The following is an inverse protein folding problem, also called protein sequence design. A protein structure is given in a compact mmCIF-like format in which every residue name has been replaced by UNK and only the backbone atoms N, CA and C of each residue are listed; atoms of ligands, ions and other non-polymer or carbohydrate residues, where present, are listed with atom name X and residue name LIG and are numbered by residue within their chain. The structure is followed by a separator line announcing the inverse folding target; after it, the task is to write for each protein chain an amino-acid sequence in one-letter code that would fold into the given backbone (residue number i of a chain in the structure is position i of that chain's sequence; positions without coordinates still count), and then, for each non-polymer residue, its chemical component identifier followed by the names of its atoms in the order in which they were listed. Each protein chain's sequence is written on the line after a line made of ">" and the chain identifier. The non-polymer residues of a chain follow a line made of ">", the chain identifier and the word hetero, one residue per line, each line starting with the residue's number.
data_IF_696044616340
#
_entry.id   IF_696044616340
#
_cell.length_a   1.000
_cell.length_b   1.000
_cell.length_c   1.000
_cell.angle_alpha   90.00
_cell.angle_beta   90.00
_cell.angle_gamma   90.00
#
_symmetry.space_group_name_H-M   'P 1'
#
loop_
_entity.id
_entity.type
_entity.pdbx_description
1 polymer ?
#
# COMPACT_ATOMS: atom_id res chain seq x y z
N UNK A 1 50.62 0.18 9.47
CA UNK A 1 49.61 -0.83 8.78
C UNK A 1 48.66 -0.18 7.58
N UNK A 2 49.21 -1.28 6.24
CA UNK A 2 48.40 -0.48 5.21
C UNK A 2 47.26 -0.94 5.64
N UNK A 3 46.04 -0.39 5.85
CA UNK A 3 44.63 -0.55 5.48
C UNK A 3 44.26 -1.31 4.90
N UNK A 4 43.96 -3.14 5.21
CA UNK A 4 43.78 -3.81 3.90
C UNK A 4 41.96 -3.36 3.44
N UNK A 5 42.01 -3.16 1.95
CA UNK A 5 41.68 -2.71 1.33
C UNK A 5 40.63 -3.84 1.05
N UNK A 6 39.18 -3.37 1.02
CA UNK A 6 38.03 -4.47 0.78
C UNK A 6 38.25 -5.02 -0.54
N UNK A 7 38.56 -4.52 -1.49
CA UNK A 7 39.49 -4.90 -2.77
C UNK A 7 40.21 -6.35 -3.00
N UNK A 8 41.14 -6.00 -1.87
CA UNK A 8 42.67 -7.27 -1.92
C UNK A 8 41.70 -8.63 -0.83
N UNK A 9 40.67 -8.53 -0.24
CA UNK A 9 39.96 -9.48 -0.10
C UNK A 9 39.47 -10.83 -0.90
N UNK A 10 39.67 -12.23 -0.58
CA UNK A 10 39.10 -13.13 -1.70
C UNK A 10 38.14 -13.25 -1.89
N UNK A 11 38.00 -14.02 -3.47
CA UNK A 11 36.57 -14.19 -3.59
C UNK A 11 35.20 -14.74 -2.87
N UNK A 12 35.92 -15.33 -1.92
CA UNK A 12 35.18 -16.61 -1.10
C UNK A 12 34.85 -15.36 0.33
N UNK A 13 35.67 -14.54 0.81
CA UNK A 13 35.22 -13.61 1.79
C UNK A 13 34.36 -12.31 1.67
N UNK A 14 34.69 -11.99 0.22
CA UNK A 14 33.52 -10.75 -0.48
C UNK A 14 32.13 -12.21 -0.97
N UNK A 15 31.78 -12.97 -1.39
CA UNK A 15 30.83 -13.80 -1.12
C UNK A 15 30.29 -13.82 -0.03
N UNK A 16 30.98 -14.35 1.11
CA UNK A 16 29.77 -14.21 2.41
C UNK A 16 29.72 -12.92 2.80
N UNK A 17 30.88 -11.89 2.82
CA UNK A 17 30.35 -10.98 2.72
C UNK A 17 28.49 -9.95 2.64
N UNK A 18 28.68 -10.45 1.10
CA UNK A 18 27.28 -10.01 0.53
C UNK A 18 26.49 -11.03 0.65
N UNK A 19 26.52 -12.05 1.53
CA UNK A 19 25.14 -12.69 1.62
C UNK A 19 24.80 -12.22 3.21
N UNK A 20 25.89 -11.58 3.92
CA UNK A 20 25.79 -11.39 5.17
C UNK A 20 25.18 -10.06 5.37
N UNK A 21 24.88 -8.86 3.93
CA UNK A 21 24.46 -7.68 4.44
C UNK A 21 23.04 -7.68 4.86
N UNK A 22 22.74 -6.83 5.75
CA UNK A 22 21.21 -6.62 5.84
C UNK A 22 20.26 -6.26 5.56
N UNK A 23 20.41 -5.27 4.55
CA UNK A 23 19.51 -5.15 3.86
C UNK A 23 19.74 -4.30 2.66
N UNK A 24 18.76 -3.76 1.49
CA UNK A 24 18.87 -3.75 0.04
C UNK A 24 19.65 -2.50 0.12
N UNK A 25 19.30 -1.62 1.01
CA UNK A 25 19.96 0.20 0.74
C UNK A 25 21.45 -0.38 0.46
N UNK A 26 22.69 -1.52 2.08
CA UNK A 26 23.76 -1.90 1.79
C UNK A 26 24.60 -3.03 1.22
N UNK A 27 23.38 -3.80 -0.07
CA UNK A 27 23.64 -4.28 -0.82
C UNK A 27 24.15 -3.37 -2.12
N UNK A 28 22.87 -2.23 -2.34
CA UNK A 28 23.43 -1.88 -3.01
C UNK A 28 24.45 -0.61 -3.56
N UNK A 29 24.59 -0.07 -2.21
CA UNK A 29 25.86 0.82 -1.48
C UNK A 29 27.10 0.07 -1.82
N UNK A 30 27.62 -1.27 -1.17
CA UNK A 30 28.30 -1.91 -1.21
C UNK A 30 28.87 -2.32 -2.84
N UNK A 31 28.07 -2.56 -3.78
CA UNK A 31 27.97 -2.69 -5.04
C UNK A 31 28.73 -1.69 -5.93
N UNK A 32 27.92 -0.61 -5.61
CA UNK A 32 28.35 0.29 -6.20
C UNK A 32 29.69 1.17 -5.94
N UNK A 33 30.30 0.50 -4.23
CA UNK A 33 31.39 1.49 -3.96
C UNK A 33 32.68 0.14 -4.52
N UNK A 34 32.16 -0.44 -4.64
CA UNK A 34 33.61 -1.62 -5.14
C UNK A 34 33.79 -2.44 -6.51
N UNK A 35 34.29 -2.31 -7.43
CA UNK A 35 34.44 -2.96 -8.59
C UNK A 35 34.45 -4.32 -8.72
N UNK A 36 35.52 -5.41 -7.69
CA UNK A 36 35.27 -6.61 -7.26
C UNK A 36 34.10 -7.32 -6.31
N UNK A 37 33.33 -6.72 -5.74
CA UNK A 37 31.83 -6.42 -5.43
C UNK A 37 30.96 -6.85 -6.51
N UNK A 38 31.27 -5.42 -7.09
CA UNK A 38 30.66 -5.62 -8.11
C UNK A 38 30.30 -6.57 -9.35
N UNK A 39 31.17 -7.04 -9.66
CA UNK A 39 31.96 -8.05 -10.54
C UNK A 39 31.33 -9.72 -9.78
N UNK A 40 31.76 -9.51 -8.88
CA UNK A 40 30.64 -10.85 -8.21
C UNK A 40 29.65 -11.09 -7.65
N UNK A 41 28.73 -10.07 -7.04
CA UNK A 41 27.40 -9.41 -7.26
C UNK A 41 26.59 -10.21 -9.18
N UNK A 42 27.64 -9.39 -9.75
CA UNK A 42 27.00 -9.38 -11.56
C UNK A 42 26.81 -10.92 -11.92
N UNK A 43 28.02 -11.55 -11.06
CA UNK A 43 28.17 -13.31 -11.30
C UNK A 43 27.29 -14.25 -10.78
N UNK A 44 27.02 -13.87 -9.86
CA UNK A 44 25.92 -14.55 -8.84
C UNK A 44 24.94 -13.63 -8.28
N UNK A 45 23.89 -12.72 -9.58
CA UNK A 45 23.01 -11.88 -8.75
C UNK A 45 21.85 -12.72 -8.60
N UNK A 46 21.14 -13.64 -9.37
CA UNK A 46 20.33 -14.67 -9.14
C UNK A 46 20.06 -15.37 -8.02
N UNK A 47 21.23 -15.91 -7.31
CA UNK A 47 21.37 -16.70 -6.52
C UNK A 47 21.23 -15.62 -4.71
N UNK A 48 22.54 -14.98 -5.40
CA UNK A 48 22.40 -13.82 -3.95
C UNK A 48 21.01 -12.61 -3.72
N UNK A 49 20.56 -12.36 -4.83
CA UNK A 49 19.04 -11.69 -4.54
C UNK A 49 17.94 -12.65 -3.74
N UNK A 50 18.00 -13.73 -4.77
CA UNK A 50 17.27 -15.39 -4.03
C UNK A 50 17.56 -15.06 -3.00
N UNK A 51 18.32 -15.62 -2.53
CA UNK A 51 18.63 -15.95 -0.89
C UNK A 51 18.67 -14.83 0.06
N UNK A 52 18.88 -13.59 -0.48
CA UNK A 52 18.61 -12.27 0.30
C UNK A 52 17.09 -11.68 0.41
N UNK A 53 16.02 -11.87 -0.65
CA UNK A 53 15.09 -11.44 -1.07
C UNK A 53 14.03 -12.36 0.01
N UNK A 54 14.29 -13.74 0.15
CA UNK A 54 13.86 -15.01 0.74
C UNK A 54 13.75 -14.31 2.25
N UNK A 55 15.13 -13.97 2.73
CA UNK A 55 14.95 -13.11 4.48
C UNK A 55 14.50 -12.16 4.65
N UNK A 56 14.06 -11.48 3.82
CA UNK A 56 13.59 -10.14 3.91
C UNK A 56 12.15 -10.40 3.93
N UNK A 57 11.67 -11.51 2.48
CA UNK A 57 10.15 -11.74 2.61
C UNK A 57 9.71 -12.63 3.10
N UNK A 58 9.28 -12.48 4.71
CA UNK A 58 9.11 -13.68 5.47
C UNK A 58 7.31 -13.94 4.89
N UNK A 59 6.94 -15.36 5.02
CA UNK A 59 5.45 -16.16 4.77
C UNK A 59 4.60 -14.80 4.21
N UNK A 60 3.89 -14.40 5.13
CA UNK A 60 2.85 -13.13 5.03
C UNK A 60 2.79 -12.13 4.08
N UNK A 61 4.28 -11.99 4.01
CA UNK A 61 4.79 -11.02 2.95
C UNK A 61 5.15 -11.25 1.77
N UNK A 62 5.84 -12.67 1.91
CA UNK A 62 6.08 -13.21 0.50
C UNK A 62 4.80 -13.58 -0.84
N UNK A 63 3.58 -13.74 0.11
CA UNK A 63 2.20 -14.18 -0.75
C UNK A 63 1.64 -12.66 -1.42
N UNK A 64 2.10 -12.00 -0.83
CA UNK A 64 1.65 -10.53 -1.63
C UNK A 64 2.64 -9.96 -2.07
N UNK A 65 4.29 -9.88 -1.85
CA UNK A 65 5.07 -9.72 -2.54
C UNK A 65 5.05 -10.26 -4.42
N UNK A 66 5.02 -11.69 -4.43
CA UNK A 66 4.57 -12.43 -5.24
C UNK A 66 3.91 -12.32 -6.17
N UNK A 67 2.52 -11.92 -5.34
CA UNK A 67 1.34 -11.61 -6.25
C UNK A 67 1.51 -9.87 -6.92
N UNK A 68 2.04 -9.37 -6.60
CA UNK A 68 2.39 -8.36 -7.06
C UNK A 68 3.55 -8.44 -8.35
N UNK A 69 4.09 -9.18 -7.88
CA UNK A 69 5.02 -9.43 -8.96
C UNK A 69 3.89 -10.07 -10.26
N UNK A 70 3.05 -11.02 -9.76
CA UNK A 70 2.01 -11.79 -10.94
C UNK A 70 1.12 -10.44 -11.69
N UNK A 71 0.92 -9.92 -11.10
CA UNK A 71 0.23 -8.78 -11.10
C UNK A 71 0.65 -7.60 -12.28
N UNK A 72 1.94 -7.49 -11.97
CA UNK A 72 3.01 -6.38 -12.86
C UNK A 72 2.95 -7.19 -14.45
N UNK A 73 3.46 -8.83 -14.52
CA UNK A 73 3.40 -9.70 -15.62
C UNK A 73 2.41 -9.40 -16.44
N UNK A 74 1.28 -9.85 -15.23
CA UNK A 74 -0.19 -9.96 -16.42
C UNK A 74 -0.36 -8.61 -16.82
N UNK A 75 -0.34 -7.26 -16.58
CA UNK A 75 -0.11 -6.13 -17.13
C UNK A 75 0.52 -6.13 -17.77
N UNK A 76 1.81 -6.11 -17.95
CA UNK A 76 2.52 -5.94 -18.85
C UNK A 76 2.48 -6.84 -20.13
N UNK A 77 1.66 -7.97 -20.07
CA UNK A 77 1.14 -8.53 -20.76
C UNK A 77 0.00 -7.89 -22.10
N UNK A 78 -0.97 -7.21 -20.71
CA UNK A 78 -2.09 -6.57 -21.39
C UNK A 78 -1.64 -6.07 -22.07
N UNK A 79 -0.34 -5.05 -21.85
CA UNK A 79 0.11 -3.61 -22.92
C UNK A 79 0.60 -4.18 -24.14
N UNK A 80 1.43 -5.49 -23.77
CA UNK A 80 1.34 -6.07 -25.58
C UNK A 80 0.69 -6.90 -26.78
N UNK A 81 -0.72 -7.43 -25.38
CA UNK A 81 -1.85 -8.38 -26.05
C UNK A 81 -2.81 -8.01 -25.21
N UNK A 82 -3.82 -7.06 -25.25
CA UNK A 82 -5.05 -6.68 -25.19
C UNK A 82 -5.56 -7.86 -24.44
N UNK A 83 -6.08 -7.95 -23.17
CA UNK A 83 -7.28 -9.03 -22.48
C UNK A 83 -8.47 -8.33 -21.57
N UNK A 84 -9.73 -8.87 -21.80
CA UNK A 84 -10.36 -8.37 -21.19
C UNK A 84 -10.32 -7.89 -19.31
N UNK A 85 -10.51 -7.40 -18.66
CA UNK A 85 -10.28 -6.91 -17.03
C UNK A 85 -10.48 -8.18 -16.42
N UNK A 86 -11.90 -8.61 -16.77
CA UNK A 86 -12.05 -9.65 -16.18
C UNK A 86 -11.97 -10.79 -16.24
N UNK A 87 -10.92 -11.10 -17.46
CA UNK A 87 -10.12 -12.18 -18.14
C UNK A 87 -8.90 -12.38 -16.99
N UNK A 88 -8.24 -11.13 -17.06
CA UNK A 88 -6.83 -10.56 -17.05
C UNK A 88 -7.05 -10.61 -15.20
N UNK A 89 -7.86 -10.87 -14.25
CA UNK A 89 -8.16 -10.31 -13.21
C UNK A 89 -8.32 -11.95 -12.78
N UNK A 90 -9.35 -12.93 -13.37
CA UNK A 90 -9.57 -14.07 -13.27
C UNK A 90 -8.30 -15.04 -13.45
N UNK A 91 -7.71 -15.03 -14.34
CA UNK A 91 -6.05 -15.18 -14.22
C UNK A 91 -5.35 -14.93 -13.23
N UNK A 92 -5.50 -13.86 -12.81
CA UNK A 92 -4.61 -13.11 -11.34
C UNK A 92 -4.90 -14.39 -10.25
N UNK A 93 -6.59 -14.09 -10.11
CA UNK A 93 -6.88 -14.85 -8.85
C UNK A 93 -6.44 -16.48 -9.01
N UNK A 94 -6.58 -17.54 -10.22
CA UNK A 94 -6.36 -18.16 -10.16
C UNK A 94 -5.01 -18.77 -9.86
N UNK A 95 -3.69 -17.79 -9.22
CA UNK A 95 -2.74 -17.76 -8.98
C UNK A 95 -2.76 -17.36 -7.26
N UNK A 96 -3.28 -16.46 -7.39
CA UNK A 96 -3.27 -15.51 -5.78
C UNK A 96 -4.02 -16.01 -4.64
N UNK A 97 -5.41 -16.48 -5.33
CA UNK A 97 -6.03 -18.02 -4.25
C UNK A 97 -5.57 -18.58 -3.83
N UNK A 98 -4.71 -19.82 -4.52
CA UNK A 98 -4.01 -20.70 -4.09
C UNK A 98 -2.74 -20.20 -3.03
N UNK A 99 -2.05 -19.40 -3.33
CA UNK A 99 -1.41 -18.51 -3.08
C UNK A 99 -1.42 -18.45 -1.57
N UNK A 100 -2.71 -17.39 -1.34
CA UNK A 100 -3.06 -16.95 -0.17
C UNK A 100 -3.45 -17.78 0.85
N UNK A 101 -4.04 -19.27 0.32
CA UNK A 101 -4.78 -19.99 1.23
C UNK A 101 -3.52 -21.06 2.20
N UNK A 102 -2.94 -20.39 1.69
CA UNK A 102 -1.32 -20.86 2.90
C UNK A 102 -1.61 -19.86 4.14
N UNK A 103 -2.31 -18.57 4.15
CA UNK A 103 -2.25 -17.49 5.32
C UNK A 103 -3.32 -17.80 5.71
N UNK A 104 -4.58 -18.07 5.14
CA UNK A 104 -5.82 -17.91 5.14
C UNK A 104 -6.54 -18.60 3.90
N UNK A 105 -7.33 -19.28 3.98
CA UNK A 105 -8.60 -19.61 2.85
C UNK A 105 -9.33 -18.90 2.27
N UNK A 106 -9.62 -18.22 1.66
CA UNK A 106 -10.41 -16.99 1.20
C UNK A 106 -11.30 -17.46 1.30
N UNK A 107 -12.74 -17.23 1.91
CA UNK A 107 -13.95 -17.46 2.54
C UNK A 107 -14.94 -16.56 1.30
N UNK A 108 -14.24 -15.66 0.70
CA UNK A 108 -15.62 -15.19 -0.47
C UNK A 108 -15.62 -16.50 -1.35
N UNK A 109 -17.09 -16.48 -1.72
CA UNK A 109 -17.82 -17.26 -3.09
C UNK A 109 -16.81 -17.16 -4.42
N UNK A 110 -16.53 -15.88 -4.27
CA UNK A 110 -15.76 -15.97 -5.67
C UNK A 110 -14.68 -16.16 -5.79
N UNK A 111 -14.15 -16.68 -4.37
CA UNK A 111 -12.30 -17.28 -4.48
C UNK A 111 -13.15 -18.74 -4.34
N UNK A 112 -14.30 -19.50 -4.57
CA UNK A 112 -14.27 -20.55 -4.32
C UNK A 112 -14.08 -21.67 -5.64
N UNK A 113 -14.07 -20.84 -6.44
CA UNK A 113 -13.77 -21.69 -7.89
C UNK A 113 -11.90 -21.89 -7.96
N UNK A 114 -11.57 -21.24 -6.79
CA UNK A 114 -9.96 -21.79 -7.46
C UNK A 114 -9.45 -22.09 -5.98
N UNK A 115 -10.79 -22.64 -5.15
CA UNK A 115 -10.08 -23.25 -3.76
C UNK A 115 -10.19 -24.93 -4.82
N UNK A 116 -8.65 -25.70 -3.86
CA UNK A 116 -8.56 -27.16 -4.43
C UNK A 116 -7.20 -26.52 -5.37
N UNK A 117 -6.48 -25.86 -5.83
CA UNK A 117 -5.54 -25.73 -6.23
C UNK A 117 -4.46 -25.50 -5.24
N UNK A 118 -3.11 -26.43 -4.80
CA UNK A 118 -2.16 -25.90 -4.41
C UNK A 118 -1.00 -25.53 -4.86
N UNK A 119 -1.07 -24.38 -4.69
CA UNK A 119 0.47 -23.59 -5.20
C UNK A 119 1.66 -23.11 -3.56
N UNK A 120 2.67 -23.61 -3.81
CA UNK A 120 3.29 -23.53 -2.70
C UNK A 120 4.53 -21.86 -3.32
N UNK A 121 4.15 -20.80 -2.61
CA UNK A 121 4.87 -19.96 -2.43
C UNK A 121 6.62 -19.90 -2.51
N UNK A 122 7.23 -21.00 -1.93
CA UNK A 122 8.48 -21.21 -1.80
C UNK A 122 8.56 -22.04 -3.28
N UNK A 123 7.91 -22.52 -4.21
CA UNK A 123 8.54 -23.17 -5.26
C UNK A 123 8.38 -21.84 -6.49
N UNK A 124 6.82 -21.11 -5.94
CA UNK A 124 6.71 -20.02 -6.94
C UNK A 124 8.07 -18.92 -6.73
N UNK A 125 8.53 -18.71 -5.59
CA UNK A 125 9.45 -18.07 -5.35
C UNK A 125 10.73 -18.15 -5.94
N UNK A 126 11.18 -19.42 -5.79
CA UNK A 126 12.46 -20.09 -6.39
C UNK A 126 12.64 -20.53 -7.71
N UNK A 127 10.99 -20.39 -8.47
CA UNK A 127 11.19 -20.55 -10.17
C UNK A 127 11.51 -18.95 -10.52
N UNK A 128 11.45 -17.87 -9.90
CA UNK A 128 11.79 -16.56 -10.22
C UNK A 128 12.91 -16.51 -11.21
N UNK A 129 12.82 -15.58 -12.33
CA UNK A 129 14.36 -14.92 -12.88
C UNK A 129 14.89 -14.20 -12.19
N UNK A 130 15.74 -14.17 -12.81
CA UNK A 130 16.86 -12.81 -12.53
C UNK A 130 16.29 -11.73 -12.57
N UNK A 131 15.73 -11.18 -13.74
CA UNK A 131 14.68 -10.38 -14.04
C UNK A 131 13.21 -10.05 -13.00
N UNK A 132 12.92 -11.15 -12.29
CA UNK A 132 12.33 -11.12 -11.27
C UNK A 132 12.72 -10.88 -10.27
N UNK A 133 13.16 -11.47 -9.86
CA UNK A 133 13.86 -11.10 -8.24
C UNK A 133 14.54 -9.77 -8.34
N UNK A 134 15.12 -8.92 -9.42
CA UNK A 134 15.11 -7.70 -9.76
C UNK A 134 14.24 -6.65 -9.14
N UNK A 135 12.69 -7.12 -10.31
CA UNK A 135 11.59 -6.31 -9.82
C UNK A 135 11.36 -6.61 -8.64
N UNK A 136 10.99 -7.72 -7.79
CA UNK A 136 10.88 -7.95 -6.97
C UNK A 136 11.78 -7.20 -5.45
N UNK A 137 12.54 -7.20 -5.74
CA UNK A 137 13.85 -6.39 -4.86
C UNK A 137 13.30 -4.71 -4.98
N UNK A 138 13.38 -3.97 -6.28
CA UNK A 138 13.29 -2.69 -6.66
C UNK A 138 11.74 -2.66 -5.71
N UNK A 139 10.99 -3.32 -5.97
CA UNK A 139 9.48 -2.68 -5.01
C UNK A 139 9.33 -3.20 -3.76
N UNK A 140 10.39 -3.83 -3.15
CA UNK A 140 10.56 -4.00 -1.36
C UNK A 140 11.19 -3.00 -1.09
N UNK A 141 12.31 -2.75 -2.12
CA UNK A 141 13.68 -1.65 -1.74
C UNK A 141 11.94 0.12 -1.55
N UNK A 142 11.48 0.34 -2.41
CA UNK A 142 10.21 1.38 -2.40
C UNK A 142 9.12 0.93 -1.35
N UNK A 143 9.09 0.10 -0.97
CA UNK A 143 7.76 -0.57 0.43
C UNK A 143 8.78 0.14 1.40
N UNK A 144 9.95 -0.70 1.68
CA UNK A 144 10.78 -0.25 2.95
C UNK A 144 10.64 1.14 3.11
N UNK A 145 11.10 1.71 2.47
CA UNK A 145 11.51 3.88 2.56
C UNK A 145 9.74 4.08 2.45
N UNK A 146 9.07 3.60 2.18
CA UNK A 146 7.61 4.31 2.19
C UNK A 146 7.22 4.13 3.53
N UNK A 147 7.22 3.12 4.23
CA UNK A 147 7.52 1.97 5.41
C UNK A 147 7.53 2.81 6.96
N UNK A 148 8.91 3.25 6.42
CA UNK A 148 10.14 4.07 7.24
C UNK A 148 9.13 5.28 7.50
N UNK A 149 8.79 6.31 6.32
CA UNK A 149 8.02 7.83 6.69
C UNK A 149 6.91 7.57 6.84
N UNK A 150 6.24 6.13 6.65
CA UNK A 150 4.62 5.83 7.36
C UNK A 150 4.64 5.98 8.87
N UNK A 151 5.76 5.49 9.56
CA UNK A 151 5.91 5.16 10.35
C UNK A 151 6.41 6.64 11.47
N UNK A 152 7.16 7.58 10.95
CA UNK A 152 7.62 8.43 11.59
C UNK A 152 5.80 9.35 11.35
N UNK A 153 5.22 9.38 10.15
CA UNK A 153 3.98 9.68 10.04
C UNK A 153 3.05 9.75 11.56
N UNK A 154 2.77 8.20 11.00
CA UNK A 154 1.60 7.65 12.32
C UNK A 154 2.26 7.98 13.77
N UNK A 155 3.08 8.13 13.66
CA UNK A 155 3.94 8.07 15.69
C UNK A 155 3.22 9.92 16.04
N UNK A 156 3.63 10.53 14.66
CA UNK A 156 3.14 11.83 15.06
C UNK A 156 1.89 12.50 15.44
N UNK A 157 1.09 11.43 14.55
CA UNK A 157 -0.41 11.66 14.97
C UNK A 157 -0.52 10.50 16.00
N UNK A 158 0.09 10.12 17.02
CA UNK A 158 -0.30 9.59 17.85
C UNK A 158 -1.25 10.10 18.77
N UNK A 159 -2.20 9.98 19.11
CA UNK A 159 -3.20 10.97 20.19
C UNK A 159 -2.23 10.92 22.05
N UNK A 160 -1.65 9.74 21.88
CA UNK A 160 -0.92 9.93 23.88
C UNK A 160 0.09 11.52 23.73
N UNK A 161 -0.45 11.79 24.72
CA UNK A 161 0.71 12.96 25.36
C UNK A 161 1.79 13.12 26.20
N UNK A 162 1.59 11.87 27.02
CA UNK A 162 2.14 11.95 28.27
C UNK A 162 4.06 11.42 28.34
N UNK A 163 3.92 10.83 26.65
CA UNK A 163 5.07 10.35 26.06
C UNK A 163 6.04 10.74 25.18
N UNK A 164 7.34 11.46 25.46
CA UNK A 164 8.10 12.24 24.08
C UNK A 164 7.82 10.91 23.57
N UNK A 165 7.43 11.68 21.71
CA UNK A 165 7.51 11.05 20.47
C UNK A 165 9.15 10.54 20.27
N UNK A 166 9.16 9.22 20.46
CA UNK A 166 10.21 8.09 20.25
C UNK A 166 10.67 8.56 18.80
N UNK A 167 12.26 9.14 18.42
CA UNK A 167 12.88 9.52 17.40
C UNK A 167 13.58 7.95 16.23
N UNK A 168 13.45 7.18 17.45
CA UNK A 168 14.06 5.75 16.83
C UNK A 168 13.40 4.89 17.06
N UNK A 169 12.11 4.28 16.62
CA UNK A 169 11.47 2.88 16.76
C UNK A 169 11.93 2.17 15.69
N UNK A 170 12.00 0.92 17.11
CA UNK A 170 12.41 -0.69 16.44
C UNK A 170 10.84 -1.57 16.12
N UNK A 171 10.55 -1.23 15.28
CA UNK A 171 9.64 -2.26 14.78
C UNK A 171 9.75 -4.02 15.02
N UNK A 172 8.27 -4.31 15.85
CA UNK A 172 8.29 -6.06 15.55
C UNK A 172 8.28 -6.62 13.91
N UNK A 173 8.58 -7.65 13.69
CA UNK A 173 8.33 -8.43 12.78
C UNK A 173 6.74 -8.46 12.48
N UNK A 174 5.72 -8.35 13.56
CA UNK A 174 4.67 -8.05 13.26
C UNK A 174 3.72 -7.11 12.36
N UNK A 175 4.28 -5.65 13.25
CA UNK A 175 4.27 -4.64 12.69
C UNK A 175 4.52 -4.41 11.40
N UNK A 176 5.60 -4.80 10.96
CA UNK A 176 6.17 -4.77 9.98
C UNK A 176 5.13 -5.32 8.87
N UNK A 177 4.89 -6.77 9.14
CA UNK A 177 4.25 -7.56 8.08
C UNK A 177 3.00 -7.14 7.88
N UNK A 178 2.33 -6.09 9.08
CA UNK A 178 0.74 -5.66 8.93
C UNK A 178 1.32 -4.13 7.63
N UNK A 179 2.05 -3.64 8.06
CA UNK A 179 2.44 -2.40 7.17
C UNK A 179 2.73 -2.77 5.49
N UNK A 180 3.53 -3.70 5.06
CA UNK A 180 4.45 -4.14 4.36
C UNK A 180 3.08 -5.25 3.17
N UNK A 181 1.94 -5.80 4.02
CA UNK A 181 1.07 -6.37 3.34
C UNK A 181 0.03 -5.45 2.59
N UNK A 182 0.04 -4.66 3.24
CA UNK A 182 -1.13 -3.44 2.95
C UNK A 182 -0.68 -2.50 2.18
N UNK A 183 0.47 -2.24 1.63
CA UNK A 183 1.53 -1.99 0.83
C UNK A 183 1.29 -2.54 -0.46
N UNK A 184 1.60 -3.63 -0.47
CA UNK A 184 1.42 -4.44 -1.72
C UNK A 184 0.57 -4.85 -2.22
N UNK A 185 -0.62 -5.04 -1.34
CA UNK A 185 -2.35 -5.11 -1.48
C UNK A 185 -2.83 -3.76 -2.15
N UNK A 186 -2.46 -2.72 -2.06
CA UNK A 186 -2.41 -0.98 -2.60
C UNK A 186 -1.40 -1.51 -4.17
N UNK A 187 -0.58 -1.98 -4.37
CA UNK A 187 0.00 -1.68 -5.36
C UNK A 187 -0.66 -3.05 -6.30
N UNK A 188 -0.67 -4.34 -5.67
CA UNK A 188 -1.85 -4.89 -6.56
C UNK A 188 -3.07 -4.46 -6.98
N UNK A 189 -3.37 -3.90 -6.10
CA UNK A 189 -4.76 -3.56 -6.99
C UNK A 189 -5.09 -2.64 -8.18
N UNK A 190 -3.71 -1.67 -7.81
CA UNK A 190 -3.08 -0.37 -9.07
C UNK A 190 -2.79 -1.37 -10.17
N UNK A 191 -2.88 -2.74 -9.82
CA UNK A 191 -1.89 -3.21 -10.87
C UNK A 191 -2.88 -3.45 -12.15
N UNK A 192 -4.16 -4.96 -11.01
CA UNK A 192 -5.13 -5.21 -11.82
C UNK A 192 -6.23 -4.13 -12.37
N UNK A 193 -6.65 -3.34 -11.76
CA UNK A 193 -7.69 -2.02 -12.09
C UNK A 193 -7.18 -1.25 -12.61
N UNK A 194 -6.11 -0.62 -12.29
CA UNK A 194 -5.85 0.97 -12.89
C UNK A 194 -5.33 0.44 -14.38
N UNK A 195 -6.64 1.24 -15.59
CA UNK A 195 -6.50 1.22 -16.74
C UNK A 195 -5.96 2.42 -17.24
N UNK A 196 -5.24 3.06 -16.78
CA UNK A 196 -3.88 4.03 -17.30
C UNK A 196 -2.43 3.22 -18.00
N UNK A 197 -2.37 3.79 -18.79
CA UNK A 197 -1.36 3.50 -19.84
C UNK A 197 -1.68 2.05 -20.74
N UNK A 198 -2.77 1.57 -20.29
CA UNK A 198 -3.32 0.41 -21.44
C UNK A 198 -3.80 1.12 -22.65
N UNK A 199 -3.34 0.15 -23.93
CA UNK A 199 -3.81 0.56 -25.26
C UNK A 199 -5.23 0.59 -25.56
N UNK A 200 -5.66 1.91 -25.71
CA UNK A 200 -6.95 1.72 -26.33
C UNK A 200 -7.20 1.46 -27.84
N UNK A 201 -7.97 0.21 -28.44
CA UNK A 201 -8.58 -0.75 -29.35
C UNK A 201 -9.96 -0.27 -30.23
N UNK A 202 -9.69 -0.16 -31.40
CA UNK A 202 -10.89 -0.33 -32.20
C UNK A 202 -11.32 -1.46 -32.02
N UNK A 203 -12.99 -1.57 -31.80
CA UNK A 203 -14.13 -2.21 -31.19
C UNK A 203 -14.17 -2.76 -29.82
N UNK A 204 -13.59 -2.89 -29.23
CA UNK A 204 -13.74 -3.14 -27.53
C UNK A 204 -14.08 -1.44 -26.97
N UNK A 205 -15.81 -2.00 -26.71
CA UNK A 205 -15.87 -0.67 -25.87
C UNK A 205 -14.93 -0.70 -24.59
N UNK A 206 -14.01 -0.07 -24.45
CA UNK A 206 -12.99 0.67 -23.70
C UNK A 206 -13.76 0.41 -22.13
N UNK A 207 -15.00 1.06 -21.52
CA UNK A 207 -15.84 1.15 -20.55
C UNK A 207 -16.47 -0.30 -20.31
N UNK A 208 -16.76 -0.91 -21.14
CA UNK A 208 -17.32 -2.49 -21.22
C UNK A 208 -16.57 -3.47 -20.72
N UNK A 209 -15.80 -3.46 -21.70
CA UNK A 209 -14.43 -4.87 -21.09
C UNK A 209 -13.04 -4.52 -20.91
N UNK A 210 -12.61 -3.04 -20.63
CA UNK A 210 -11.31 -2.78 -19.95
C UNK A 210 -11.23 -2.60 -18.48
N UNK A 211 -12.02 -1.83 -18.35
CA UNK A 211 -12.56 -1.31 -17.06
C UNK A 211 -13.75 -2.52 -16.35
N UNK A 212 -13.38 -2.69 -14.84
CA UNK A 212 -14.27 -2.99 -13.90
C UNK A 212 -14.52 -1.89 -13.24
N UNK A 213 -15.72 -1.96 -12.89
CA UNK A 213 -16.76 -1.09 -12.06
C UNK A 213 -16.20 -1.41 -10.53
N UNK A 214 -16.50 -0.20 -9.38
CA UNK A 214 -16.68 -0.75 -8.34
C UNK A 214 -16.43 -1.94 -7.45
N UNK A 215 -18.10 -2.73 -8.14
CA UNK A 215 -18.56 -3.63 -8.00
C UNK A 215 -17.91 -4.61 -8.02
N UNK A 216 -17.15 -4.91 -9.08
CA UNK A 216 -15.88 -5.73 -9.90
C UNK A 216 -14.75 -5.96 -9.13
N UNK A 217 -14.06 -4.55 -8.79
CA UNK A 217 -12.98 -4.62 -8.34
C UNK A 217 -13.44 -5.06 -6.83
N UNK A 218 -14.06 -5.13 -6.32
CA UNK A 218 -15.03 -5.53 -4.67
C UNK A 218 -15.13 -6.68 -4.87
N UNK A 219 -16.21 -7.50 -5.49
CA UNK A 219 -16.15 -9.18 -6.14
C UNK A 219 -15.45 -9.27 -6.16
N UNK A 220 -14.47 -9.22 -7.13
CA UNK A 220 -12.77 -9.60 -7.15
C UNK A 220 -11.72 -9.91 -6.48
N UNK A 221 -11.82 -8.73 -6.05
CA UNK A 221 -10.46 -8.98 -5.00
C UNK A 221 -10.46 -8.55 -3.37
N UNK A 222 -11.48 -7.41 -3.69
CA UNK A 222 -11.46 -7.07 -2.20
C UNK A 222 -12.18 -8.22 -1.03
N UNK A 223 -13.06 -8.34 -1.86
CA UNK A 223 -13.67 -9.83 -0.76
C UNK A 223 -13.37 -11.09 -0.29
N UNK A 224 -11.99 -10.79 -0.89
CA UNK A 224 -10.70 -12.11 -0.26
C UNK A 224 -10.25 -11.59 1.25
N UNK A 225 -10.31 -10.46 1.37
CA UNK A 225 -9.65 -9.63 2.78
C UNK A 225 -10.55 -9.68 3.80
N UNK A 226 -10.23 -10.18 5.01
CA UNK A 226 -11.34 -10.23 6.04
C UNK A 226 -11.24 -8.58 6.28
N UNK A 227 -12.21 -8.08 7.40
CA UNK A 227 -12.26 -6.79 7.39
C UNK A 227 -11.34 -5.81 8.52
N UNK A 228 -10.33 -6.44 9.02
CA UNK A 228 -9.09 -5.88 9.67
C UNK A 228 -8.19 -6.06 8.27
N UNK A 229 -8.18 -6.36 7.51
CA UNK A 229 -7.16 -6.51 6.07
C UNK A 229 -7.44 -5.30 5.95
N UNK A 230 -9.11 -5.00 5.15
CA UNK A 230 -9.44 -4.34 4.41
C UNK A 230 -9.07 -2.52 5.79
N UNK A 231 -9.11 -2.74 6.60
CA UNK A 231 -8.91 -1.17 7.19
C UNK A 231 -7.33 -1.45 7.43
N UNK A 232 -6.65 -2.49 7.46
CA UNK A 232 -4.97 -2.17 7.31
C UNK A 232 -5.08 -1.05 6.01
N UNK A 233 -5.37 -1.66 5.03
CA UNK A 233 -5.56 -1.12 3.43
C UNK A 233 -5.69 0.56 3.55
N UNK A 234 -7.34 0.71 4.33
CA UNK A 234 -7.71 1.73 4.33
C UNK A 234 -6.47 2.96 5.64
N UNK A 235 -5.87 2.09 6.77
CA UNK A 235 -5.14 3.03 7.37
C UNK A 235 -3.63 3.15 6.20
N UNK A 236 -3.37 2.86 5.81
CA UNK A 236 -2.11 3.10 4.62
C UNK A 236 -2.86 4.22 3.91
N UNK A 237 -3.67 4.08 3.72
CA UNK A 237 -4.80 5.05 2.03
C UNK A 237 -4.86 6.81 2.70
N UNK A 238 -5.17 6.43 3.99
CA UNK A 238 -5.32 7.50 5.43
C UNK A 238 -3.33 8.37 5.18
N UNK A 239 -2.50 7.17 5.94
CA UNK A 239 -1.49 8.01 5.38
C UNK A 239 -1.17 8.84 3.87
N UNK A 240 -1.18 8.17 2.96
CA UNK A 240 -0.83 8.38 1.27
C UNK A 240 -1.46 9.80 1.41
N UNK A 241 -2.82 10.01 1.60
CA UNK A 241 -3.42 11.30 1.44
C UNK A 241 -2.57 12.11 2.41
N UNK A 242 -2.23 12.30 3.48
CA UNK A 242 -1.69 12.95 4.15
C UNK A 242 -0.19 13.51 4.02
N UNK A 243 0.37 12.17 3.33
CA UNK A 243 2.08 12.81 2.87
C UNK A 243 1.46 13.41 1.52
N UNK A 244 0.24 13.22 0.59
CA UNK A 244 0.07 14.12 -0.33
C UNK A 244 -0.13 15.62 0.39
N UNK A 245 -0.86 15.73 1.24
CA UNK A 245 -1.44 16.91 1.73
C UNK A 245 -0.12 18.11 2.15
N UNK A 246 0.51 16.94 2.99
CA UNK A 246 1.73 17.54 3.60
C UNK A 246 2.95 18.00 2.69
N UNK A 247 2.96 17.51 1.47
CA UNK A 247 4.70 17.56 1.28
C UNK A 247 4.36 18.66 0.35
N UNK A 248 5.45 19.62 -0.05
CA UNK A 248 5.65 20.69 -0.35
C UNK A 248 5.40 20.42 -2.18
N UNK A 249 4.16 21.13 -2.82
CA UNK A 249 4.03 20.97 -4.51
C UNK A 249 2.85 20.13 -4.26
N UNK A 250 2.05 19.67 -3.57
CA UNK A 250 1.03 19.02 -3.94
C UNK A 250 -0.78 20.25 -3.90
N UNK A 251 -0.64 20.14 -5.29
CA UNK A 251 -1.88 21.19 -5.52
C UNK A 251 -2.16 20.65 -6.94
N UNK A 252 -3.43 21.64 -7.08
CA UNK A 252 -3.80 21.21 -8.28
C UNK A 252 -3.20 22.11 -9.79
N UNK A 253 -2.28 21.18 -10.16
CA UNK A 253 -1.76 21.30 -11.34
C UNK A 253 -2.50 21.83 -12.19
N UNK A 254 -2.91 22.83 -12.80
CA UNK A 254 -3.75 23.50 -13.79
C UNK A 254 -2.73 23.81 -14.69
N UNK A 255 -2.74 22.35 -15.71
CA UNK A 255 -1.99 22.66 -17.29
C UNK A 255 -2.37 23.80 -18.12
N UNK A 256 -3.47 24.53 -17.35
CA UNK A 256 -4.01 25.87 -18.35
C UNK A 256 -3.05 26.95 -17.84
N UNK A 257 -2.20 26.91 -16.76
CA UNK A 257 -1.67 28.22 -16.06
C UNK A 257 -0.36 28.06 -16.91
N UNK A 258 0.52 27.68 -17.85
CA UNK A 258 1.55 27.47 -18.56
C UNK A 258 1.06 27.94 -20.05
N UNK A 259 -0.04 28.29 -20.33
CA UNK A 259 -0.53 28.83 -22.00
C UNK A 259 -0.80 30.51 -21.84
N UNK A 260 -0.96 31.31 -20.81
CA UNK A 260 -1.45 32.28 -20.72
C UNK A 260 -1.00 32.68 -19.07
N UNK A 261 0.09 33.23 -18.62
CA UNK A 261 1.02 33.68 -17.94
C UNK A 261 0.67 35.17 -17.89
N UNK A 262 -0.31 35.71 -17.45
CA UNK A 262 -0.76 37.29 -17.78
C UNK A 262 1.00 38.14 -17.42
N UNK A 263 1.40 38.73 -18.15
CA UNK A 263 2.28 39.45 -18.62
C UNK A 263 2.82 40.09 -17.26
N UNK A 264 2.75 40.35 -15.94
CA UNK A 264 2.98 40.67 -14.58
C UNK A 264 2.59 39.95 -13.59
N UNK A 265 2.55 38.75 -13.67
CA UNK A 265 2.49 37.77 -12.29
C UNK A 265 3.39 36.33 -12.60
N UNK A 266 4.57 36.50 -11.12
CA UNK A 266 5.48 35.60 -11.41
C UNK A 266 4.35 34.27 -11.42
N UNK A 267 4.89 33.05 -12.30
CA UNK A 267 4.32 31.69 -12.68
C UNK A 267 4.60 30.93 -11.80
N UNK A 268 5.20 31.36 -10.69
CA UNK A 268 5.25 30.12 -9.65
C UNK A 268 4.29 30.89 -8.06
N UNK A 269 3.58 31.66 -8.32
CA UNK A 269 2.45 32.64 -7.13
C UNK A 269 1.13 31.44 -7.28
N UNK A 270 0.76 31.12 -8.25
CA UNK A 270 -0.46 30.39 -8.47
C UNK A 270 -0.56 28.87 -8.22
N UNK A 271 0.58 28.15 -8.02
CA UNK A 271 0.98 26.70 -7.76
C UNK A 271 0.37 26.27 -6.86
N UNK A 272 -0.10 27.42 -5.67
CA UNK A 272 -0.35 26.58 -4.31
C UNK A 272 -1.10 27.34 -3.60
N UNK A 273 -2.09 27.97 -4.39
CA UNK A 273 -3.29 28.53 -3.10
C UNK A 273 -4.95 27.81 -3.57
N UNK A 274 -4.91 26.68 -3.91
CA UNK A 274 -6.07 25.35 -4.14
C UNK A 274 -5.45 24.43 -3.35
N UNK A 275 -6.24 24.16 -2.65
CA UNK A 275 -6.36 23.03 -1.31
C UNK A 275 -6.57 21.59 -2.04
N UNK A 276 -5.94 20.61 -2.29
CA UNK A 276 -6.51 19.52 -2.98
C UNK A 276 -7.40 18.65 -2.20
N UNK A 277 -8.72 18.62 -3.05
CA UNK A 277 -9.53 17.75 -2.66
C UNK A 277 -9.29 16.60 -2.37
N UNK A 278 -10.57 15.42 -2.40
CA UNK A 278 -10.20 14.15 -1.94
C UNK A 278 -9.96 13.81 -3.64
N UNK A 279 -10.67 13.70 -4.54
CA UNK A 279 -10.35 13.39 -5.91
C UNK A 279 -8.69 13.32 -6.58
N UNK A 280 -8.35 14.88 -6.33
CA UNK A 280 -6.79 14.79 -6.66
C UNK A 280 -5.89 13.59 -5.90
N UNK A 281 -6.53 13.87 -4.47
CA UNK A 281 -5.46 12.58 -3.47
C UNK A 281 -5.84 11.12 -4.18
N UNK A 282 -7.06 10.97 -4.65
CA UNK A 282 -7.30 9.27 -5.24
C UNK A 282 -6.37 9.56 -6.39
N UNK A 283 -6.47 10.49 -6.91
CA UNK A 283 -5.78 10.65 -8.48
C UNK A 283 -4.59 10.32 -8.14
N UNK A 284 -3.53 10.51 -7.43
CA UNK A 284 -1.98 10.66 -6.88
C UNK A 284 -1.58 9.22 -6.30
N UNK A 285 -2.90 8.67 -5.52
CA UNK A 285 -2.85 7.07 -5.09
C UNK A 285 -2.78 6.36 -6.35
N UNK A 286 -3.39 6.65 -7.11
CA UNK A 286 -3.52 5.49 -8.52
C UNK A 286 -2.46 5.62 -8.96
N UNK A 287 -1.32 6.43 -8.87
CA UNK A 287 -0.01 6.08 -9.76
C UNK A 287 0.59 5.19 -8.84
N UNK A 288 0.86 4.80 -7.83
CA UNK A 288 0.97 3.35 -7.09
C UNK A 288 2.07 4.09 -6.12
N UNK A 289 3.27 2.93 -5.48
CA UNK A 289 3.89 3.25 -4.97
C UNK A 289 5.06 3.82 -5.12
N UNK A 290 5.26 2.99 -6.35
CA UNK A 290 6.58 3.75 -6.96
C UNK A 290 6.44 5.44 -7.45
N UNK A 291 5.21 6.28 -7.52
CA UNK A 291 5.22 7.38 -7.59
C UNK A 291 5.46 7.99 -6.12
N UNK A 292 4.98 7.16 -5.25
CA UNK A 292 5.24 7.96 -3.69
C UNK A 292 6.24 8.08 -3.40
N UNK A 293 7.04 6.66 -3.54
CA UNK A 293 8.32 7.14 -3.60
C UNK A 293 9.17 8.06 -3.80
N UNK A 294 8.87 8.45 -5.45
CA UNK A 294 9.80 9.59 -6.43
C UNK A 294 9.19 11.20 -5.30
N UNK A 295 7.69 10.96 -5.26
CA UNK A 295 7.17 12.00 -4.53
C UNK A 295 7.85 12.25 -3.90
N UNK A 296 7.83 11.43 -2.17
CA UNK A 296 8.74 12.11 -1.32
C UNK A 296 10.23 12.26 -1.47
N UNK A 297 10.99 12.02 -2.12
CA UNK A 297 12.08 11.98 -2.68
C UNK A 297 12.29 13.70 -3.40
N UNK A 298 11.41 14.24 -4.10
CA UNK A 298 11.56 15.14 -4.46
C UNK A 298 10.94 16.28 -3.53
N UNK A 299 10.05 15.81 -2.99
CA UNK A 299 9.70 16.96 -2.12
C UNK A 299 10.41 17.46 -0.89
N UNK A 300 11.72 16.56 -0.57
CA UNK A 300 12.82 16.61 0.39
C UNK A 300 13.43 17.62 -0.08
N UNK A 301 13.57 17.61 -1.68
CA UNK A 301 14.58 18.52 -2.00
C UNK A 301 14.29 20.01 -1.36
N UNK A 302 15.48 20.85 -0.91
CA UNK A 302 15.63 21.62 0.17
C UNK A 302 15.78 23.04 -0.79
N UNK A 303 16.03 23.49 -2.02
CA UNK A 303 16.00 24.54 -3.12
C UNK A 303 14.49 24.08 -3.60
N UNK A 304 13.92 25.60 -3.62
CA UNK A 304 12.34 25.48 -3.88
C UNK A 304 11.96 25.57 -5.63
N UNK A 305 13.20 25.47 -6.13
CA UNK A 305 13.24 25.96 -7.65
C UNK A 305 13.58 24.30 -8.26
N UNK A 306 14.27 23.78 -7.43
CA UNK A 306 14.95 22.65 -8.06
C UNK A 306 13.71 21.69 -8.12
N UNK A 307 13.13 21.50 -7.05
CA UNK A 307 11.96 20.25 -6.16
C UNK A 307 10.36 20.93 -7.23
N UNK A 308 10.46 22.09 -7.62
CA UNK A 308 9.33 22.61 -8.63
C UNK A 308 9.63 22.02 -9.48
N UNK A 309 10.82 22.48 -10.35
CA UNK A 309 10.63 21.48 -11.46
C UNK A 309 11.17 20.23 -11.86
N UNK A 310 10.98 19.35 -10.60
CA UNK A 310 11.19 17.86 -10.64
C UNK A 310 9.54 17.39 -10.24
N UNK A 311 8.69 17.81 -9.91
CA UNK A 311 7.43 18.24 -9.65
C UNK A 311 6.95 17.88 -10.76
N UNK A 312 6.87 19.01 -11.38
CA UNK A 312 6.53 19.12 -13.03
C UNK A 312 7.05 18.36 -13.98
N UNK A 313 8.48 18.09 -13.44
CA UNK A 313 8.79 16.46 -14.36
C UNK A 313 7.61 15.51 -14.69
N UNK A 314 7.61 14.96 -13.10
CA UNK A 314 6.72 14.03 -12.78
C UNK A 314 5.31 14.02 -12.84
N UNK A 315 4.71 15.14 -12.89
CA UNK A 315 3.02 15.63 -12.72
C UNK A 315 3.14 15.66 -14.53
N UNK A 316 4.06 15.88 -15.65
CA UNK A 316 4.17 16.09 -16.72
C UNK A 316 3.00 14.76 -17.78
N UNK A 317 2.08 14.65 -18.25
CA UNK A 317 1.43 13.43 -19.42
C UNK A 317 0.57 12.86 -18.40
N UNK A 318 0.30 13.73 -16.88
CA UNK A 318 -0.59 12.86 -16.01
C UNK A 318 -1.71 13.41 -15.49
N UNK A 319 -2.17 14.50 -16.05
CA UNK A 319 -3.07 14.88 -15.50
C UNK A 319 -4.69 14.49 -16.29
N UNK A 320 -4.09 13.57 -17.46
CA UNK A 320 -5.41 13.36 -18.44
C UNK A 320 -5.82 11.72 -18.38
N UNK A 321 -6.10 11.32 -17.44
CA UNK A 321 -7.03 10.05 -17.68
C UNK A 321 -7.88 9.80 -16.09
N UNK A 322 -9.09 9.34 -16.28
CA UNK A 322 -10.34 8.80 -15.37
C UNK A 322 -9.49 7.49 -14.89
N UNK A 323 -8.82 7.90 -13.42
CA UNK A 323 -8.17 6.81 -12.85
C UNK A 323 -9.08 6.08 -12.25
N UNK A 324 -8.93 4.90 -12.02
CA UNK A 324 -9.47 4.06 -10.55
C UNK A 324 -9.35 3.95 -9.55
N UNK A 325 -10.37 4.67 -8.48
CA UNK A 325 -10.00 4.92 -7.02
C UNK A 325 -10.53 3.59 -6.46
N UNK A 326 -9.35 3.12 -5.82
CA UNK A 326 -9.34 1.89 -4.96
C UNK A 326 -10.50 2.81 -3.44
N UNK A 327 -11.17 3.97 -3.60
CA UNK A 327 -11.60 4.43 -2.26
C UNK A 327 -13.35 3.71 -2.35
N UNK A 328 -13.47 4.23 -3.64
CA UNK A 328 -14.97 4.34 -4.18
C UNK A 328 -15.28 2.40 -4.19
N UNK A 329 -13.68 1.58 -4.91
CA UNK A 329 -14.39 0.26 -5.08
C UNK A 329 -14.25 -0.26 -3.34
N UNK A 330 -13.59 0.21 -2.36
CA UNK A 330 -13.85 0.18 -0.82
C UNK A 330 -15.12 0.61 -0.15
N UNK A 331 -15.79 1.30 -0.61
CA UNK A 331 -16.94 1.87 0.11
C UNK A 331 -18.35 1.32 -0.60
N UNK A 332 -18.13 0.38 -1.61
CA UNK A 332 -18.72 -0.40 -2.05
C UNK A 332 -19.70 -1.22 -0.97
N UNK A 333 -20.88 -1.25 -0.77
CA UNK A 333 -21.38 -2.51 0.13
C UNK A 333 -21.52 -3.24 0.00
N UNK A 334 -21.11 -4.38 0.81
CA UNK A 334 -20.34 -5.91 0.57
C UNK A 334 -21.57 -6.77 0.25
N UNK A 335 -21.37 -7.60 -0.34
CA UNK A 335 -22.35 -8.55 -0.77
C UNK A 335 -22.96 -9.51 0.41
N UNK A 336 -24.27 -10.10 0.42
CA UNK A 336 -25.05 -10.47 1.97
C UNK A 336 -23.81 -12.06 2.00
N UNK A 337 -23.06 -12.24 1.41
CA UNK A 337 -22.25 -13.61 1.52
C UNK A 337 -21.00 -13.09 2.03
N UNK A 338 -20.44 -12.11 2.36
CA UNK A 338 -19.50 -11.35 3.07
C UNK A 338 -20.23 -11.42 4.61
N UNK A 339 -21.12 -10.87 4.41
CA UNK A 339 -21.54 -10.67 6.16
C UNK A 339 -21.52 -11.93 6.54
N UNK A 340 -22.51 -13.12 6.10
CA UNK A 340 -22.60 -14.15 6.86
C UNK A 340 -21.09 -14.99 6.71
N UNK A 341 -20.22 -14.63 6.37
CA UNK A 341 -18.45 -15.46 5.95
C UNK A 341 -17.76 -14.47 7.38
N UNK A 342 -18.23 -13.39 7.69
CA UNK A 342 -17.32 -12.70 8.32
C UNK A 342 -17.90 -11.31 9.42
N UNK A 343 -18.91 -11.14 9.55
CA UNK A 343 -20.02 -10.92 10.76
C UNK A 343 -19.99 -12.38 12.14
N UNK A 344 -20.68 -11.33 13.01
CA UNK A 344 -20.21 -12.18 14.12
C UNK A 344 -20.73 -13.70 14.51
N UNK A 345 -20.83 -14.11 12.92
CA UNK A 345 -21.52 -16.03 12.88
C UNK A 345 -19.83 -16.61 12.24
N UNK A 346 -19.28 -15.48 12.13
CA UNK A 346 -18.14 -16.60 10.81
C UNK A 346 -16.23 -15.99 11.61
N UNK A 347 -15.28 -15.59 10.99
CA UNK A 347 -14.50 -15.21 11.60
C UNK A 347 -14.05 -13.85 11.93
N UNK A 348 -15.39 -13.26 12.86
CA UNK A 348 -15.26 -11.81 13.34
C UNK A 348 -13.58 -11.20 13.17
N UNK A 349 -12.72 -12.16 14.12
CA UNK A 349 -11.79 -11.62 14.28
C UNK A 349 -11.85 -10.97 15.54
N UNK A 350 -12.55 -10.85 16.37
CA UNK A 350 -13.25 -10.33 17.62
C UNK A 350 -12.52 -11.03 18.85
N UNK A 351 -11.16 -11.81 18.37
CA UNK A 351 -10.70 -12.74 19.79
C UNK A 351 -9.10 -12.13 18.94
N UNK A 352 -8.30 -11.59 19.74
CA UNK A 352 -6.80 -11.42 20.16
C UNK A 352 -6.19 -12.83 20.82
N UNK A 353 -5.58 -13.59 19.95
CA UNK A 353 -4.57 -14.94 20.43
C UNK A 353 -3.24 -13.94 20.88
N UNK A 354 -2.56 -13.68 19.85
CA UNK A 354 -1.16 -12.98 19.83
C UNK A 354 -0.71 -12.30 18.64
N UNK A 355 0.49 -11.40 19.00
CA UNK A 355 0.48 -10.55 17.85
C UNK A 355 1.82 -11.85 16.93
N UNK A 356 2.12 -13.05 17.80
CA UNK A 356 2.82 -13.76 16.45
C UNK A 356 1.91 -14.73 15.53
N UNK A 357 0.57 -14.32 15.37
CA UNK A 357 -0.55 -14.73 14.43
C UNK A 357 -0.24 -13.63 13.76
N UNK A 358 0.51 -13.63 12.56
CA UNK A 358 0.21 -12.43 11.71
C UNK A 358 -0.70 -12.84 10.69
N UNK A 359 -1.58 -14.34 10.91
CA UNK A 359 -2.84 -14.00 9.86
C UNK A 359 -4.53 -13.71 11.19
N UNK A 360 -3.75 -13.09 12.15
CA UNK A 360 -5.12 -12.46 13.08
C UNK A 360 -5.10 -10.89 12.98
N UNK A 361 -6.18 -10.29 13.39
CA UNK A 361 -6.39 -8.67 13.76
C UNK A 361 -5.23 -8.60 14.93
N UNK A 362 -4.81 -7.50 15.10
CA UNK A 362 -4.20 -7.00 16.31
C UNK A 362 -5.13 -6.57 17.31
N UNK A 363 -4.64 -6.55 18.76
CA UNK A 363 -4.94 -5.80 19.81
C UNK A 363 -6.20 -5.16 20.01
N UNK A 364 -5.85 -4.41 19.50
CA UNK A 364 -6.44 -2.70 19.00
C UNK A 364 -8.13 -2.81 18.57
N UNK A 365 -8.27 -3.55 17.41
CA UNK A 365 -9.03 -4.13 16.61
C UNK A 365 -9.60 -4.90 17.89
N UNK A 366 -9.78 -6.05 18.37
CA UNK A 366 -10.24 -6.35 19.29
C UNK A 366 -11.11 -5.70 20.20
N UNK A 367 -10.24 -4.91 20.71
CA UNK A 367 -11.00 -3.67 21.71
C UNK A 367 -11.81 -2.81 20.91
N UNK A 368 -11.98 -2.64 19.83
CA UNK A 368 -12.89 -1.91 19.03
C UNK A 368 -14.43 -2.39 19.20
N UNK A 369 -14.37 -3.74 18.93
CA UNK A 369 -14.83 -4.56 18.96
C UNK A 369 -16.09 -5.29 20.52
N UNK A 370 -15.17 -4.77 21.27
CA UNK A 370 -15.31 -5.66 22.67
C UNK A 370 -16.81 -5.28 23.19
N UNK A 371 -16.92 -3.90 22.77
CA UNK A 371 -18.58 -3.35 23.55
C UNK A 371 -19.36 -3.20 22.40
N UNK A 372 -19.35 -3.80 21.03
CA UNK A 372 -20.45 -4.03 20.38
C UNK A 372 -21.62 -5.40 20.18
N UNK A 373 -22.84 -5.09 20.78
CA UNK A 373 -23.47 -6.06 20.56
C UNK A 373 -24.00 -5.91 19.45
N UNK A 374 -23.96 -5.64 18.06
CA UNK A 374 -23.98 -5.75 16.89
C UNK A 374 -23.82 -6.97 16.09
N UNK A 375 -24.18 -7.94 15.47
CA UNK A 375 -24.03 -9.00 14.79
C UNK A 375 -23.14 -8.63 13.74
N UNK A 376 -22.60 -7.55 13.29
CA UNK A 376 -21.92 -6.92 12.24
C UNK A 376 -21.02 -6.12 12.69
N UNK A 377 -20.84 -6.15 13.95
CA UNK A 377 -19.95 -4.87 14.47
C UNK A 377 -18.30 -4.84 13.66
N UNK A 378 -17.53 -6.22 13.32
CA UNK A 378 -16.34 -5.63 12.16
C UNK A 378 -16.75 -5.59 11.46
N UNK A 379 -17.91 -5.32 10.38
CA UNK A 379 -17.89 -5.18 9.01
C UNK A 379 -18.53 -3.38 9.04
N UNK A 380 -19.52 -3.11 10.04
CA UNK A 380 -19.87 -1.41 10.76
C UNK A 380 -18.16 -1.03 11.29
N UNK A 381 -17.32 -1.57 12.14
CA UNK A 381 -15.98 -1.07 12.13
C UNK A 381 -15.44 -0.12 10.87
N UNK A 382 -14.67 -1.13 10.09
CA UNK A 382 -14.18 -0.98 8.47
C UNK A 382 -14.82 0.08 8.07
N UNK A 383 -16.36 0.03 8.02
CA UNK A 383 -17.15 0.54 7.05
C UNK A 383 -16.88 2.42 7.83
N UNK A 384 -17.19 2.62 8.58
CA UNK A 384 -16.92 3.86 9.22
C UNK A 384 -15.76 4.29 8.60
N UNK A 385 -16.57 5.46 7.91
CA UNK A 385 -14.98 6.19 6.51
C UNK A 385 -14.99 7.25 7.42
N UNK A 386 -15.42 7.84 8.69
CA UNK A 386 -14.78 8.56 9.15
C UNK A 386 -13.89 8.14 10.51
N UNK A 387 -13.52 7.33 10.88
CA UNK A 387 -13.00 6.37 12.26
C UNK A 387 -11.47 7.11 12.43
N UNK A 388 -11.77 8.10 13.51
CA UNK A 388 -10.38 8.93 13.58
C UNK A 388 -9.15 7.90 13.73
N UNK A 389 -9.01 6.31 14.66
CA UNK A 389 -7.81 5.50 14.80
C UNK A 389 -7.25 5.37 13.36
N UNK A 390 -7.74 5.50 12.33
CA UNK A 390 -6.64 5.15 11.04
C UNK A 390 -5.50 6.61 10.82
N UNK A 391 -6.10 7.74 12.23
CA UNK A 391 -5.26 8.74 11.14
C UNK A 391 -3.45 8.23 12.06
N UNK A 392 -3.52 7.19 13.39
CA UNK A 392 -2.58 6.47 13.70
C UNK A 392 -2.03 5.06 13.78
N UNK A 393 -3.31 4.40 13.17
CA UNK A 393 -2.38 3.75 12.12
C UNK A 393 -2.82 2.32 13.59
N UNK A 394 -3.47 2.45 14.09
CA UNK A 394 -4.24 1.84 15.26
C UNK A 394 -3.99 0.39 15.06
N UNK A 395 -4.45 -0.46 13.94
CA UNK A 395 -4.34 -1.29 13.70
C UNK A 395 -2.35 -2.26 13.42
N UNK A 396 -2.00 -1.43 12.97
CA UNK A 396 -0.41 -1.95 12.66
C UNK A 396 0.37 -2.44 14.11
N UNK A 397 0.13 -1.65 14.98
CA UNK A 397 0.98 -1.67 16.43
C UNK A 397 0.18 -2.87 17.44
N UNK A 398 1.75 -3.81 17.81
CA UNK A 398 1.41 -5.06 18.64
C UNK A 398 0.96 -5.11 19.92
N UNK A 399 0.57 -5.54 20.28
CA UNK A 399 0.25 -5.80 22.22
C UNK A 399 1.04 -4.64 23.34
N UNK A 400 2.19 -5.20 22.93
CA UNK A 400 3.53 -4.54 23.95
C UNK A 400 3.06 -2.78 23.63
N UNK A 401 3.32 -2.50 22.35
CA UNK A 401 3.37 -1.28 22.30
C UNK A 401 2.35 -0.18 22.55
N UNK A 402 0.80 -0.76 22.33
CA UNK A 402 -0.42 -0.50 22.48
C UNK A 402 -0.73 -0.26 24.17
N UNK A 403 -0.24 -1.27 24.34
CA UNK A 403 -0.70 -1.54 26.13
C UNK A 403 0.90 -0.02 26.56
N UNK A 404 2.19 0.28 26.21
CA UNK A 404 3.12 0.90 26.45
C UNK A 404 2.76 2.54 26.43
N UNK A 405 1.67 2.44 25.42
CA UNK A 405 1.30 3.56 24.95
C UNK A 405 -0.01 4.15 25.98
N UNK A 406 -0.37 3.20 27.31
CA UNK A 406 -1.59 3.16 27.92
C UNK A 406 -2.86 3.05 27.29
N UNK A 407 -3.06 2.15 26.00
CA UNK A 407 -4.56 2.05 25.49
C UNK A 407 -4.71 1.13 26.48
N UNK A 408 -6.36 1.14 26.56
CA UNK A 408 -6.98 0.09 26.84
C UNK A 408 -8.53 0.28 26.16
N UNK A 409 -9.14 -0.78 26.52
CA UNK A 409 -10.33 -0.84 25.12
C UNK A 409 -11.14 0.90 25.62
N UNK A 410 -11.44 1.01 27.12
CA UNK A 410 -12.51 1.83 27.30
C UNK A 410 -11.85 3.39 26.24
N UNK A 411 -10.31 3.66 26.24
CA UNK A 411 -9.36 4.60 25.74
C UNK A 411 -10.05 4.74 24.36
N UNK A 412 -9.75 3.35 23.73
CA UNK A 412 -10.04 2.87 22.08
C UNK A 412 -11.63 3.48 21.91
N UNK A 413 -12.68 3.12 22.46
CA UNK A 413 -13.86 4.11 22.32
C UNK A 413 -13.99 5.72 22.32
N UNK A 414 -13.42 6.17 23.14
CA UNK A 414 -13.40 7.42 23.35
C UNK A 414 -12.41 7.78 22.57
N UNK A 415 -11.47 7.38 22.14
CA UNK A 415 -11.13 7.81 20.64
C UNK A 415 -11.59 7.80 19.21
N UNK A 416 -12.45 6.59 19.12
CA UNK A 416 -13.49 6.68 18.01
C UNK A 416 -14.50 7.37 18.30
N UNK A 417 -14.98 7.78 19.29
CA UNK A 417 -16.16 8.60 19.52
C UNK A 417 -15.77 10.05 19.20
N UNK A 418 -14.16 10.43 19.52
CA UNK A 418 -13.52 11.73 19.72
C UNK A 418 -14.27 13.11 18.53
N UNK A 419 -14.45 12.24 17.17
CA UNK A 419 -14.91 13.33 16.33
C UNK A 419 -15.85 13.14 16.31
N UNK A 420 -17.18 12.65 16.59
CA UNK A 420 -17.93 12.34 16.75
C UNK A 420 -19.05 13.74 17.65
N UNK A 421 -18.07 14.46 18.39
CA UNK A 421 -18.26 15.40 19.27
C UNK A 421 -17.86 16.55 19.01
N UNK A 422 -16.88 16.96 18.13
CA UNK A 422 -16.63 18.25 17.64
C UNK A 422 -18.11 18.93 16.68
N UNK A 423 -18.58 19.73 17.00
CA UNK A 423 -19.60 20.80 16.88
C UNK A 423 -19.58 20.87 15.58
N UNK A 424 -20.30 20.01 14.76
CA UNK A 424 -20.48 20.10 12.55
C UNK A 424 -20.33 21.49 12.36
N UNK A 425 -19.73 21.91 12.04
CA UNK A 425 -19.48 22.40 10.80
C UNK A 425 -19.32 22.56 9.68
N UNK A 426 -19.93 21.33 9.27
CA UNK A 426 -19.58 20.71 7.87
C UNK A 426 -20.92 20.27 6.99
N UNK A 427 -22.55 21.02 7.61
CA UNK A 427 -23.73 20.23 7.19
C UNK A 427 -24.31 21.36 6.18
N UNK A 428 -23.80 21.57 5.56
CA UNK A 428 -24.19 23.00 4.31
C UNK A 428 -23.96 21.88 2.90
N UNK A 429 -22.87 21.09 2.41
CA UNK A 429 -23.53 21.04 1.14
C UNK A 429 -23.44 20.12 0.10
N UNK A 430 -24.07 18.85 0.82
CA UNK A 430 -24.93 17.90 0.53
C UNK A 430 -26.49 18.23 0.79
N UNK A 431 -27.20 18.88 1.10
CA UNK A 431 -28.77 19.27 1.08
C UNK A 431 -29.17 19.86 -0.51
N UNK A 432 -28.77 20.66 -1.36
CA UNK A 432 -29.26 21.49 -2.24
C UNK A 432 -29.34 21.40 -3.71
N UNK A 433 -29.05 20.16 -3.89
CA UNK A 433 -29.17 19.02 -5.65
C UNK A 433 -30.36 18.36 -5.60
N UNK A 434 -31.56 18.73 -4.53
CA UNK A 434 -32.87 17.63 -4.88
C UNK A 434 -34.10 18.83 -4.79
N UNK A 435 -34.06 20.01 -5.14
CA UNK A 435 -34.81 21.18 -5.40
C UNK A 435 -35.02 21.64 -6.03
N UNK A 436 -34.79 21.43 -7.56
CA UNK A 436 -35.01 21.69 -8.97
C UNK A 436 -34.81 20.89 -9.79
N UNK A 437 -36.37 20.36 -10.19
CA UNK A 437 -36.78 20.11 -11.32
C UNK A 437 -38.42 20.03 -11.09
#
# INVERSE_FOLDING_TARGET
>A
MESVTLEALPPEIKTVVLYAIPDLPSLNALVHASPSFHALYLSQRKQLLSTILERFLQIPVMVDAVAALLALRGREERCKAPKPGREAVDEFLSKYVPLRSILDPPYSFSAEKYRGQELDVYQVFASLTENDLLEVARLHTIVEFILEDMVHSLLKLRPDTQKPKEENVILSPSETFRMQRALYRLEIHRLLFNSRDLPSFDGLDYFEYVHLDDNDQWSSFLSLFSPWEMEEIRCVLMYMFRAYEELPGATVFDDWCELSPDENQDPLSHLYDHKIDDTNREHYVSYGLGFLYHWIQVSSITCREERLIKQKAILRGTLSSSAQYILSALDTDPETEYFMDFGDEGTDGKTFLSDADWNSPNLAWTWCLISSTIEDASIELWRDVLNPLRNWGFLFWDEYRLREWGFTPKRMIEEQETRHDEPGDTRSDLGEALNNI
#
